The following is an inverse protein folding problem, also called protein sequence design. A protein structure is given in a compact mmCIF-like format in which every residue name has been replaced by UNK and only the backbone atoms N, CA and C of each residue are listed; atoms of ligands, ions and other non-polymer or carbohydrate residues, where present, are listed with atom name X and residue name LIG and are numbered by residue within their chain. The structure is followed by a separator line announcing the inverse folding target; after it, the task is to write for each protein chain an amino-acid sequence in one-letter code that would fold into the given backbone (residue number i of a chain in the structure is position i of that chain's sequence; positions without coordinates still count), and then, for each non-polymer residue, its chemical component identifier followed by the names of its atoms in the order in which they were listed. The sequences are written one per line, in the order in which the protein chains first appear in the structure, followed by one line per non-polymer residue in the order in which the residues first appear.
data_IF_054938116048
#
_entry.id   IF_054938116048
#
_cell.length_a   1.000
_cell.length_b   1.000
_cell.length_c   1.000
_cell.angle_alpha   90.00
_cell.angle_beta   90.00
_cell.angle_gamma   90.00
#
_symmetry.space_group_name_H-M   'P 1'
#
loop_
_entity.id
_entity.type
_entity.pdbx_description
1 polymer ?
#
# COMPACT_ATOMS: atom_id res chain seq x y z
N UNK A 1 -73.32 25.88 45.43
CA UNK A 1 -73.55 26.93 44.46
C UNK A 1 -72.72 28.00 44.98
N UNK A 2 -71.60 28.19 43.62
CA UNK A 2 -70.57 29.11 43.43
C UNK A 2 -69.05 28.61 43.10
N UNK A 3 -68.70 27.54 42.07
CA UNK A 3 -68.04 28.24 40.99
C UNK A 3 -66.66 28.37 41.56
N UNK A 4 -65.39 27.82 41.31
CA UNK A 4 -63.88 27.76 41.05
C UNK A 4 -64.07 28.10 39.51
N UNK A 5 -62.99 28.89 39.82
CA UNK A 5 -62.62 29.60 38.34
C UNK A 5 -60.92 29.10 38.08
N UNK A 6 -61.04 28.40 37.16
CA UNK A 6 -59.82 27.51 36.92
C UNK A 6 -58.89 28.79 35.71
N UNK A 7 -57.62 29.38 36.45
CA UNK A 7 -57.02 29.97 35.39
C UNK A 7 -55.71 28.60 34.21
N UNK A 8 -56.25 28.68 33.24
CA UNK A 8 -55.77 27.82 32.62
C UNK A 8 -54.32 29.01 32.10
N UNK A 9 -53.22 28.02 32.33
CA UNK A 9 -52.04 28.92 32.18
C UNK A 9 -51.33 27.81 30.99
N UNK A 10 -51.29 28.34 29.43
CA UNK A 10 -50.99 28.24 28.44
C UNK A 10 -50.02 27.85 28.21
N UNK A 11 -48.82 26.76 28.44
CA UNK A 11 -47.41 26.47 28.16
C UNK A 11 -47.47 26.69 27.25
N UNK A 12 -46.76 27.30 25.54
CA UNK A 12 -46.73 27.26 24.48
C UNK A 12 -45.03 26.39 24.77
N UNK A 13 -45.40 25.28 24.53
CA UNK A 13 -43.65 24.65 24.05
C UNK A 13 -43.07 24.76 22.43
N UNK A 14 -42.71 25.88 22.59
CA UNK A 14 -41.60 25.93 21.59
C UNK A 14 -40.61 24.62 20.58
N UNK A 15 -41.51 23.96 20.15
CA UNK A 15 -40.23 22.61 19.63
C UNK A 15 -39.65 23.39 18.75
N UNK A 16 -38.02 23.75 19.48
CA UNK A 16 -36.74 24.03 18.21
C UNK A 16 -36.77 22.37 17.64
N UNK A 17 -37.25 22.23 16.63
CA UNK A 17 -36.84 21.53 15.21
C UNK A 17 -35.08 21.75 14.86
N UNK A 18 -34.69 21.09 15.81
CA UNK A 18 -32.81 20.96 15.09
C UNK A 18 -33.30 20.19 13.61
N UNK A 19 -32.97 21.43 13.20
CA UNK A 19 -32.90 21.00 11.92
C UNK A 19 -31.28 20.21 11.35
N UNK A 20 -31.47 18.90 11.43
CA UNK A 20 -30.53 17.48 11.07
C UNK A 20 -30.28 18.45 9.58
N UNK A 21 -29.43 19.13 9.25
CA UNK A 21 -28.90 19.43 8.16
C UNK A 21 -28.26 18.02 7.43
N UNK A 22 -28.90 17.08 6.74
CA UNK A 22 -28.29 15.72 6.48
C UNK A 22 -27.23 16.01 5.97
N UNK A 23 -26.05 15.85 5.63
CA UNK A 23 -24.88 16.11 4.89
C UNK A 23 -25.27 16.14 3.48
N UNK A 24 -24.76 16.70 2.42
CA UNK A 24 -25.37 16.73 1.29
C UNK A 24 -24.54 15.66 0.67
N UNK A 25 -25.32 14.51 -0.38
CA UNK A 25 -24.40 13.59 -0.97
C UNK A 25 -22.99 13.70 -1.45
N UNK A 26 -22.50 14.83 -1.70
CA UNK A 26 -21.47 15.28 -2.05
C UNK A 26 -20.00 15.95 -0.53
N UNK A 27 -20.90 15.69 0.48
CA UNK A 27 -19.71 16.15 1.47
C UNK A 27 -18.61 15.40 1.66
N UNK A 28 -17.02 15.91 1.47
CA UNK A 28 -16.12 15.21 2.03
C UNK A 28 -16.00 14.54 3.37
N UNK A 29 -15.36 13.61 3.51
CA UNK A 29 -14.71 12.99 4.51
C UNK A 29 -13.83 13.69 5.43
N UNK A 30 -13.47 15.14 6.22
CA UNK A 30 -12.15 15.50 6.92
C UNK A 30 -11.13 14.37 7.51
N UNK A 31 -9.68 13.93 6.66
CA UNK A 31 -8.58 13.35 7.23
C UNK A 31 -8.00 13.76 8.15
N UNK A 32 -7.97 13.28 9.45
CA UNK A 32 -7.53 13.19 10.77
C UNK A 32 -6.32 12.33 11.15
N UNK A 33 -5.51 12.60 12.11
CA UNK A 33 -4.77 11.62 12.64
C UNK A 33 -5.71 10.26 13.01
N UNK A 34 -6.85 9.66 13.42
CA UNK A 34 -7.33 9.22 13.92
C UNK A 34 -8.23 8.30 12.75
N UNK A 35 -8.17 8.34 11.49
CA UNK A 35 -8.43 7.86 9.95
C UNK A 35 -7.61 7.86 9.25
N UNK A 36 -6.66 8.56 9.16
CA UNK A 36 -5.38 8.72 8.13
C UNK A 36 -5.04 7.49 7.33
N UNK A 37 -4.55 6.67 8.00
CA UNK A 37 -4.52 4.97 7.42
C UNK A 37 -5.54 4.30 6.76
N UNK A 38 -6.50 4.58 7.14
CA UNK A 38 -7.59 4.24 6.61
C UNK A 38 -8.09 5.14 5.12
N UNK A 39 -7.64 6.27 4.97
CA UNK A 39 -7.88 7.29 3.37
C UNK A 39 -6.94 7.11 3.02
N UNK A 40 -5.28 6.57 3.50
CA UNK A 40 -4.36 6.66 2.26
C UNK A 40 -4.14 5.04 2.12
N UNK A 41 -5.00 4.40 2.67
CA UNK A 41 -5.21 3.21 2.21
C UNK A 41 -6.45 2.66 0.85
N UNK A 42 -7.29 3.65 1.29
CA UNK A 42 -7.97 3.51 0.27
C UNK A 42 -7.69 4.54 -1.47
N UNK A 43 -6.95 5.87 -0.25
CA UNK A 43 -6.48 6.30 -1.81
C UNK A 43 -5.54 5.17 -2.95
N UNK A 44 -4.40 4.68 -2.06
CA UNK A 44 -3.83 3.03 -3.07
C UNK A 44 -4.66 2.52 -3.78
N UNK A 45 -5.91 1.86 -3.19
CA UNK A 45 -6.38 0.82 -3.39
C UNK A 45 -7.76 1.40 -4.44
N UNK A 46 -7.81 2.68 -4.37
CA UNK A 46 -8.72 3.77 -5.71
C UNK A 46 -7.82 3.44 -6.62
N UNK A 47 -6.51 3.74 -6.77
CA UNK A 47 -5.70 3.62 -7.87
C UNK A 47 -5.29 2.74 -8.53
N UNK A 48 -5.44 1.46 -7.40
CA UNK A 48 -5.83 -0.01 -8.67
C UNK A 48 -7.00 -0.02 -9.04
N UNK A 49 -7.83 0.06 -8.50
CA UNK A 49 -9.35 -0.46 -9.01
C UNK A 49 -9.70 0.86 -10.22
N UNK A 50 -9.14 1.74 -10.06
CA UNK A 50 -9.75 3.23 -11.22
C UNK A 50 -8.73 3.60 -12.50
N UNK A 51 -7.45 3.06 -11.62
CA UNK A 51 -6.44 3.22 -12.95
C UNK A 51 -5.95 2.03 -13.52
N UNK A 52 -5.71 0.87 -12.88
CA UNK A 52 -5.41 -0.27 -13.20
C UNK A 52 -6.48 -1.56 -13.73
N UNK A 53 -7.75 -1.06 -13.54
CA UNK A 53 -8.95 -2.02 -13.80
C UNK A 53 -8.95 -2.93 -12.79
N UNK A 54 -8.26 -3.13 -11.74
CA UNK A 54 -8.06 -4.58 -11.06
C UNK A 54 -8.62 -4.66 -10.34
N UNK A 55 -10.14 -4.55 -10.03
CA UNK A 55 -11.23 -5.04 -8.62
C UNK A 55 -11.69 -6.05 -9.40
N UNK A 56 -11.35 -7.39 -7.98
CA UNK A 56 -11.57 -8.68 -8.68
C UNK A 56 -11.07 -9.39 -9.49
N UNK A 57 -10.24 -8.97 -9.86
CA UNK A 57 -9.46 -9.38 -10.99
C UNK A 57 -7.90 -8.42 -11.11
N UNK A 58 -6.93 -9.77 -11.45
CA UNK A 58 -5.22 -9.48 -11.50
C UNK A 58 -5.13 -8.11 -12.56
N UNK A 59 -4.62 -6.97 -12.13
CA UNK A 59 -3.75 -6.45 -13.48
C UNK A 59 -2.45 -6.68 -13.11
N UNK A 60 -1.42 -6.97 -14.30
CA UNK A 60 -0.21 -7.46 -14.87
C UNK A 60 0.37 -6.82 -15.25
N UNK A 61 1.28 -5.94 -14.33
CA UNK A 61 2.46 -4.82 -15.09
C UNK A 61 2.98 -5.74 -16.06
N UNK A 62 3.22 -5.43 -17.30
CA UNK A 62 4.28 -6.06 -18.17
C UNK A 62 5.63 -5.48 -18.54
N UNK A 63 5.42 -4.14 -17.97
CA UNK A 63 7.03 -3.66 -18.15
C UNK A 63 7.47 -3.43 -16.68
N UNK A 64 8.50 -3.02 -16.25
CA UNK A 64 9.07 -2.35 -15.58
C UNK A 64 8.73 -1.01 -15.49
N UNK A 65 8.79 0.74 -14.60
CA UNK A 65 8.00 1.84 -14.68
C UNK A 65 9.34 2.26 -15.62
N UNK A 66 8.85 2.93 -16.96
CA UNK A 66 10.39 3.82 -17.71
C UNK A 66 11.31 4.87 -16.76
N UNK A 67 12.29 4.95 -16.72
CA UNK A 67 13.29 5.64 -16.16
C UNK A 67 12.81 7.22 -16.21
N UNK A 68 11.90 7.50 -16.96
CA UNK A 68 10.93 8.64 -17.16
C UNK A 68 10.19 8.98 -16.79
N UNK A 69 9.77 8.26 -16.30
CA UNK A 69 7.94 8.25 -15.79
C UNK A 69 7.83 7.03 -14.53
N UNK A 70 8.69 7.78 -13.53
CA UNK A 70 8.99 7.27 -12.02
C UNK A 70 7.55 8.06 -10.88
N UNK A 71 6.69 7.20 -10.40
CA UNK A 71 5.43 7.85 -9.88
C UNK A 71 6.13 7.59 -8.30
N UNK A 72 6.91 6.46 -8.01
CA UNK A 72 6.93 5.97 -6.83
C UNK A 72 8.33 6.54 -6.33
N UNK A 73 8.61 7.09 -5.48
CA UNK A 73 10.23 7.23 -5.02
C UNK A 73 10.98 6.00 -4.20
N UNK A 74 11.65 5.53 -4.66
CA UNK A 74 12.77 4.83 -4.11
C UNK A 74 11.76 3.17 -4.95
N UNK A 75 11.51 3.42 -6.21
CA UNK A 75 10.91 2.57 -6.92
C UNK A 75 11.76 0.74 -6.89
N UNK A 76 11.10 -0.44 -7.01
CA UNK A 76 11.72 -1.73 -6.82
C UNK A 76 12.00 -1.82 -8.45
N UNK A 77 13.21 -2.53 -8.97
CA UNK A 77 13.02 -2.67 -10.29
C UNK A 77 13.76 -4.24 -10.75
N UNK A 78 13.27 -5.12 -9.51
CA UNK A 78 14.13 -6.01 -9.14
C UNK A 78 12.37 -7.42 -9.79
N UNK A 79 11.59 -6.79 -9.60
CA UNK A 79 10.45 -7.59 -9.26
C UNK A 79 9.47 -6.66 -10.88
N UNK A 80 8.78 -7.62 -11.19
CA UNK A 80 7.60 -7.23 -12.38
C UNK A 80 6.08 -7.88 -10.72
N UNK A 81 5.29 -7.18 -10.89
CA UNK A 81 4.39 -7.09 -10.11
C UNK A 81 2.78 -7.22 -10.98
N UNK A 82 2.03 -7.89 -9.92
CA UNK A 82 0.78 -8.08 -10.11
C UNK A 82 -0.36 -7.29 -8.99
N UNK A 83 -1.10 -6.87 -9.14
CA UNK A 83 -2.07 -6.04 -8.01
C UNK A 83 -3.61 -6.43 -8.61
N UNK A 84 -4.32 -6.83 -7.33
CA UNK A 84 -5.67 -6.73 -7.56
C UNK A 84 -6.63 -5.99 -6.16
N UNK A 85 -7.41 -5.55 -5.98
CA UNK A 85 -8.37 -5.58 -5.03
C UNK A 85 -9.72 -5.96 -5.12
N UNK A 86 -9.78 -6.91 -3.91
CA UNK A 86 -11.04 -7.46 -3.82
C UNK A 86 -11.74 -7.12 -2.62
N UNK A 87 -13.05 -7.52 -3.03
CA UNK A 87 -14.35 -7.00 -1.96
C UNK A 87 -14.82 -8.48 -1.17
N UNK A 88 -14.31 -8.74 0.32
CA UNK A 88 -14.12 -9.74 0.98
C UNK A 88 -15.76 -10.08 1.21
N UNK A 89 -16.35 -9.03 1.67
CA UNK A 89 -18.31 -9.00 2.13
C UNK A 89 -18.73 -9.78 0.48
N UNK A 90 -18.31 -9.78 -0.54
CA UNK A 90 -18.93 -10.56 -1.44
C UNK A 90 -18.58 -11.81 -1.41
N UNK A 91 -17.74 -12.45 -0.03
CA UNK A 91 -17.55 -13.74 -0.38
C UNK A 91 -15.77 -14.12 -0.60
N UNK A 92 -15.41 -14.96 0.40
CA UNK A 92 -13.84 -15.62 0.50
C UNK A 92 -13.23 -15.71 -0.89
N UNK A 93 -12.16 -14.98 -1.30
CA UNK A 93 -11.58 -15.34 -2.53
C UNK A 93 -10.27 -15.97 -2.14
N UNK A 94 -10.18 -17.16 -3.57
CA UNK A 94 -9.21 -17.95 -3.38
C UNK A 94 -7.86 -17.39 -4.29
N UNK A 95 -7.15 -17.12 -4.76
CA UNK A 95 -5.58 -16.89 -4.97
C UNK A 95 -4.59 -18.04 -5.03
N UNK A 96 -4.61 -18.53 -6.81
CA UNK A 96 -3.37 -20.07 -6.71
C UNK A 96 -2.69 -19.17 -7.20
N UNK A 97 -1.43 -19.30 -6.73
CA UNK A 97 -0.26 -19.13 -7.33
C UNK A 97 0.26 -20.41 -8.21
N UNK A 98 1.26 -19.94 -9.20
CA UNK A 98 1.62 -20.99 -10.09
C UNK A 98 3.04 -21.30 -9.06
N UNK A 99 3.50 -22.39 -9.76
CA UNK A 99 4.58 -23.44 -9.23
C UNK A 99 5.58 -22.52 -10.16
N UNK A 100 6.93 -21.55 -9.76
CA UNK A 100 8.35 -20.40 -10.14
C UNK A 100 9.31 -21.70 -10.08
N UNK A 101 8.54 -22.36 -9.31
CA UNK A 101 10.64 -23.50 -9.52
C UNK A 101 11.21 -22.82 -8.32
N UNK A 102 12.70 -22.49 -8.72
CA UNK A 102 13.48 -21.44 -7.99
C UNK A 102 13.17 -19.98 -7.90
N UNK A 103 12.41 -19.46 -8.66
CA UNK A 103 12.58 -18.17 -9.07
C UNK A 103 11.60 -17.46 -7.89
N UNK A 104 11.96 -16.23 -7.95
CA UNK A 104 11.45 -15.63 -6.15
C UNK A 104 9.82 -15.44 -6.66
N UNK A 105 9.15 -15.47 -5.66
CA UNK A 105 7.42 -14.94 -6.26
C UNK A 105 6.75 -14.65 -4.83
N UNK A 106 6.57 -14.08 -4.94
CA UNK A 106 5.95 -13.68 -3.67
C UNK A 106 4.24 -12.74 -3.48
N UNK A 107 3.26 -13.46 -2.73
CA UNK A 107 2.08 -12.95 -2.65
C UNK A 107 2.10 -11.98 -0.99
N UNK A 108 1.78 -10.69 -1.16
CA UNK A 108 1.71 -10.12 -0.41
C UNK A 108 0.42 -9.48 -0.21
N UNK A 109 -0.05 -9.78 1.22
CA UNK A 109 -1.57 -9.32 1.55
C UNK A 109 -1.55 -8.08 2.06
N UNK A 110 -2.33 -7.05 1.90
CA UNK A 110 -2.36 -5.76 2.92
C UNK A 110 -3.99 -5.31 2.80
N UNK A 111 -4.20 -5.12 4.36
CA UNK A 111 -5.55 -4.82 4.76
C UNK A 111 -5.63 -3.64 4.16
N UNK A 112 -7.13 -3.12 4.21
CA UNK A 112 -7.55 -1.68 4.93
C UNK A 112 -7.17 -0.85 6.12
N UNK A 113 -6.64 -1.42 6.88
CA UNK A 113 -6.14 -0.68 8.03
C UNK A 113 -4.37 -0.75 7.74
N UNK A 114 -4.09 -1.31 6.52
CA UNK A 114 -2.20 -1.27 6.37
C UNK A 114 -1.57 -2.17 7.54
N UNK A 115 -1.97 -3.32 7.75
CA UNK A 115 -1.34 -4.60 8.20
C UNK A 115 -1.33 -5.47 6.91
N UNK A 116 0.04 -6.03 7.26
CA UNK A 116 0.56 -6.85 5.90
C UNK A 116 1.50 -7.60 6.95
N UNK A 117 0.95 -9.25 6.95
CA UNK A 117 1.09 -10.27 7.10
C UNK A 117 2.43 -10.55 6.58
N UNK A 118 3.06 -11.26 7.19
CA UNK A 118 4.32 -11.95 6.02
C UNK A 118 3.81 -12.50 4.96
N UNK A 119 5.00 -12.38 4.11
CA UNK A 119 4.38 -12.94 2.83
C UNK A 119 4.05 -14.34 2.23
N UNK A 120 3.53 -14.89 1.39
CA UNK A 120 3.08 -16.19 0.76
C UNK A 120 3.88 -15.86 -0.63
N UNK A 121 4.63 -17.28 -0.13
CA UNK A 121 5.84 -18.10 -1.33
C UNK A 121 5.28 -19.42 -1.76
N UNK A 122 4.50 -19.97 -1.28
CA UNK A 122 4.32 -21.15 -1.58
C UNK A 122 3.41 -21.19 -2.62
N UNK A 123 3.61 -21.83 -3.67
CA UNK A 123 2.30 -22.54 -4.53
C UNK A 123 1.04 -22.97 -4.35
N UNK A 124 0.35 -23.07 -5.35
CA UNK A 124 -1.20 -23.72 -4.69
C UNK A 124 -2.27 -22.75 -4.29
N UNK A 125 -3.10 -22.86 -3.76
CA UNK A 125 -4.56 -22.23 -3.41
C UNK A 125 -4.49 -22.06 -2.35
N UNK A 126 -4.55 -20.86 -1.88
CA UNK A 126 -4.35 -19.15 -0.64
C UNK A 126 -5.89 -18.70 -0.86
N UNK A 127 -6.57 -18.82 0.47
CA UNK A 127 -7.83 -18.36 0.77
C UNK A 127 -7.88 -17.11 1.50
N UNK A 128 -8.33 -16.18 1.61
CA UNK A 128 -8.61 -14.96 2.14
C UNK A 128 -10.07 -14.82 2.16
N UNK A 129 -10.44 -14.77 3.00
CA UNK A 129 -11.88 -14.58 4.39
C UNK A 129 -11.45 -13.26 4.83
N UNK A 130 -13.28 -12.38 5.00
CA UNK A 130 -13.35 -11.16 5.92
C UNK A 130 -12.70 -11.57 7.07
N UNK A 131 -13.01 -12.69 7.85
CA UNK A 131 -12.23 -13.08 9.38
C UNK A 131 -10.91 -12.72 9.51
N UNK A 132 -10.54 -13.26 8.45
CA UNK A 132 -9.06 -13.73 8.62
C UNK A 132 -8.00 -12.14 8.12
N UNK A 133 -8.61 -11.60 7.08
CA UNK A 133 -8.10 -10.43 6.96
C UNK A 133 -8.36 -9.27 8.18
N UNK A 134 -9.62 -9.32 8.20
CA UNK A 134 -10.21 -7.98 8.99
C UNK A 134 -10.73 -6.83 8.65
N UNK A 135 -10.17 -6.42 7.55
CA UNK A 135 -11.35 -5.63 6.84
C UNK A 135 -12.08 -6.15 5.65
N UNK A 136 -12.79 -4.87 5.25
CA UNK A 136 -13.78 -5.72 4.29
C UNK A 136 -13.08 -5.86 2.52
N UNK A 137 -12.42 -4.43 2.36
CA UNK A 137 -11.16 -4.45 1.06
C UNK A 137 -9.96 -5.06 1.44
N UNK A 138 -9.55 -5.49 0.29
CA UNK A 138 -8.22 -6.61 0.73
C UNK A 138 -7.44 -5.62 -0.54
N UNK A 139 -6.21 -5.88 -0.63
CA UNK A 139 -5.41 -5.40 -2.18
C UNK A 139 -3.97 -6.87 -2.02
N UNK A 140 -3.79 -7.20 -2.92
CA UNK A 140 -3.07 -8.41 -3.02
C UNK A 140 -1.86 -8.16 -4.47
N UNK A 141 -0.69 -7.92 -3.86
CA UNK A 141 0.51 -7.46 -4.69
C UNK A 141 1.36 -9.12 -4.87
N UNK A 142 1.51 -9.73 -5.78
CA UNK A 142 2.60 -10.61 -6.09
C UNK A 142 3.52 -9.79 -7.44
N UNK A 143 5.03 -10.07 -6.59
CA UNK A 143 6.04 -9.89 -6.91
C UNK A 143 7.01 -11.35 -7.38
N UNK A 144 7.26 -11.21 -8.53
CA UNK A 144 7.65 -11.82 -9.45
C UNK A 144 9.55 -11.67 -9.86
N UNK A 145 10.46 -11.88 -8.99
CA UNK A 145 11.81 -11.45 -9.67
C UNK A 145 12.22 -11.66 -11.31
N UNK A 146 12.51 -10.50 -11.84
CA UNK A 146 12.98 -10.33 -13.29
C UNK A 146 14.24 -9.90 -13.49
N UNK A 147 15.10 -10.15 -14.29
CA UNK A 147 15.81 -10.01 -15.28
C UNK A 147 15.12 -9.12 -16.21
N UNK A 148 15.27 -7.79 -16.29
CA UNK A 148 14.45 -7.09 -17.66
C UNK A 148 16.01 -6.77 -19.01
N UNK A 149 16.88 -7.23 -18.68
CA UNK A 149 17.69 -7.11 -19.79
C UNK A 149 17.52 -8.85 -20.56
N UNK A 150 17.01 -9.27 -19.77
CA UNK A 150 16.69 -10.57 -20.79
C UNK A 150 15.61 -11.07 -20.95
N UNK A 151 14.81 -10.53 -22.63
CA UNK A 151 13.58 -11.04 -23.06
C UNK A 151 13.18 -12.20 -22.63
N UNK A 152 13.97 -13.36 -22.93
CA UNK A 152 13.40 -14.68 -22.88
C UNK A 152 13.16 -14.83 -20.84
N UNK A 153 13.91 -13.87 -20.11
CA UNK A 153 13.22 -14.07 -18.54
C UNK A 153 12.00 -13.42 -18.24
N UNK A 154 11.99 -12.01 -18.98
CA UNK A 154 10.76 -11.31 -19.20
C UNK A 154 9.31 -12.61 -19.84
N UNK A 155 9.63 -13.15 -20.99
CA UNK A 155 8.66 -13.92 -21.09
C UNK A 155 8.27 -15.38 -20.04
N UNK A 156 9.70 -15.45 -19.63
CA UNK A 156 8.86 -16.27 -18.34
C UNK A 156 8.39 -16.00 -17.15
N UNK A 157 8.65 -14.58 -16.83
CA UNK A 157 7.92 -13.58 -15.50
C UNK A 157 5.80 -13.60 -16.35
N UNK A 158 5.85 -12.80 -17.72
CA UNK A 158 4.67 -12.99 -18.43
C UNK A 158 3.97 -14.54 -18.28
N UNK A 159 4.42 -15.57 -18.24
CA UNK A 159 3.65 -16.57 -18.49
C UNK A 159 3.43 -17.12 -17.00
N UNK A 160 4.58 -16.70 -16.01
CA UNK A 160 3.70 -17.00 -14.66
C UNK A 160 2.93 -15.96 -14.25
N UNK A 161 2.60 -14.50 -14.48
CA UNK A 161 1.39 -13.60 -14.06
C UNK A 161 0.08 -13.93 -14.56
N UNK A 162 0.11 -14.51 -15.85
CA UNK A 162 -0.81 -15.66 -16.74
C UNK A 162 -1.42 -16.50 -16.63
N UNK A 163 -0.55 -17.73 -15.59
CA UNK A 163 -0.90 -18.71 -14.88
C UNK A 163 -1.25 -18.57 -13.02
N UNK A 164 -1.28 -17.15 -12.91
CA UNK A 164 -2.14 -16.77 -11.26
C UNK A 164 -3.48 -16.65 -11.40
N UNK A 165 -4.18 -17.56 -10.96
CA UNK A 165 -5.57 -17.60 -10.92
C UNK A 165 -6.53 -17.03 -9.96
N UNK A 166 -7.63 -16.43 -9.95
CA UNK A 166 -8.67 -16.01 -9.01
C UNK A 166 -10.13 -16.63 -9.14
N UNK A 167 -10.57 -16.91 -8.21
CA UNK A 167 -11.79 -17.26 -7.90
C UNK A 167 -12.88 -16.69 -6.67
N UNK A 168 -13.88 -15.71 -6.86
CA UNK A 168 -14.79 -15.90 -6.15
C UNK A 168 -16.06 -15.58 -6.42
N UNK A 169 -17.26 -17.22 -5.71
CA UNK A 169 -17.99 -17.31 -6.02
C UNK A 169 -19.59 -15.74 -5.89
N UNK A 170 -19.03 -14.83 -5.33
CA UNK A 170 -19.89 -13.63 -4.89
C UNK A 170 -18.96 -12.58 -5.36
N UNK A 171 -17.80 -12.78 -5.76
CA UNK A 171 -17.48 -11.50 -6.64
C UNK A 171 -18.30 -10.84 -7.86
N UNK A 172 -17.60 -9.51 -8.24
CA UNK A 172 -16.49 -9.03 -7.25
C UNK A 172 -16.48 -7.95 -6.44
N UNK A 173 -18.15 -7.72 -5.99
CA UNK A 173 -18.48 -7.41 -5.39
C UNK A 173 -18.89 -5.76 -5.78
N UNK A 174 -18.67 -4.58 -4.41
CA UNK A 174 -18.14 -3.55 -5.42
C UNK A 174 -16.90 -2.85 -4.54
N UNK A 175 -16.47 -1.51 -5.03
CA UNK A 175 -15.80 -0.71 -4.33
C UNK A 175 -16.49 0.39 -4.09
N UNK A 176 -16.67 0.45 -2.82
CA UNK A 176 -16.92 1.86 -2.45
C UNK A 176 -16.39 2.25 -0.86
N UNK A 177 -15.75 3.70 -1.17
CA UNK A 177 -14.41 4.34 -0.08
C UNK A 177 -15.42 5.43 0.49
N UNK A 178 -14.84 6.01 1.12
CA UNK A 178 -15.64 7.36 1.47
C UNK A 178 -14.83 8.34 0.65
N UNK A 179 -15.69 9.40 0.83
CA UNK A 179 -14.92 10.84 -0.58
C UNK A 179 -14.10 11.27 0.13
N UNK A 180 -13.16 11.14 0.78
CA UNK A 180 -11.85 11.58 1.63
C UNK A 180 -11.76 13.34 0.66
N UNK A 181 -11.57 14.26 2.25
CA UNK A 181 -11.13 15.29 1.30
C UNK A 181 -9.62 15.36 1.52
N UNK A 182 -9.36 15.86 0.31
CA UNK A 182 -7.77 15.60 -0.07
C UNK A 182 -6.53 16.83 0.01
N UNK A 183 -7.80 17.65 0.78
CA UNK A 183 -6.83 18.86 2.00
C UNK A 183 -6.54 18.62 3.20
N UNK A 184 -7.14 18.44 3.54
CA UNK A 184 -6.89 17.79 5.28
C UNK A 184 -6.42 16.15 4.82
N UNK A 185 -6.02 15.16 4.02
CA UNK A 185 -5.56 13.90 3.85
C UNK A 185 -3.82 14.87 3.58
N UNK A 186 -3.97 15.90 2.47
CA UNK A 186 -2.55 16.36 2.45
C UNK A 186 -1.83 16.65 3.26
N UNK A 187 -2.43 17.08 4.01
CA UNK A 187 -2.13 18.30 5.59
C UNK A 187 -1.48 17.24 6.09
N UNK A 188 -2.59 16.15 6.41
CA UNK A 188 -1.78 14.71 7.66
C UNK A 188 -0.38 14.38 7.16
N UNK A 189 -0.85 13.97 5.85
CA UNK A 189 0.79 12.87 5.33
C UNK A 189 1.48 13.77 5.29
N UNK A 190 1.71 15.09 5.08
CA UNK A 190 3.26 16.02 5.09
C UNK A 190 3.61 16.24 6.57
N UNK A 191 2.92 16.36 7.61
CA UNK A 191 3.16 16.19 8.93
C UNK A 191 3.84 15.00 9.17
N UNK A 192 3.51 14.04 8.99
CA UNK A 192 4.01 12.25 8.93
C UNK A 192 5.53 12.41 8.41
N UNK A 193 5.26 13.18 7.57
CA UNK A 193 6.41 12.82 6.41
C UNK A 193 7.50 13.42 6.87
N UNK A 194 7.30 15.10 7.84
CA UNK A 194 8.00 15.59 9.04
C UNK A 194 8.37 14.91 9.83
N UNK A 195 8.07 13.71 10.47
CA UNK A 195 8.00 12.78 11.14
C UNK A 195 8.89 11.91 11.17
N UNK A 196 8.63 11.09 9.63
CA UNK A 196 9.04 10.58 8.89
C UNK A 196 10.67 10.48 8.73
N UNK A 197 11.20 12.02 8.70
CA UNK A 197 12.32 12.41 8.70
C UNK A 197 13.38 11.61 9.99
N UNK A 198 13.26 11.52 10.83
CA UNK A 198 13.37 11.21 12.30
C UNK A 198 13.49 9.81 12.79
N UNK A 199 12.88 8.98 11.75
CA UNK A 199 12.51 7.34 12.01
C UNK A 199 13.67 6.79 11.06
N UNK A 200 14.59 6.31 11.63
CA UNK A 200 16.12 5.79 11.57
C UNK A 200 15.35 4.00 10.63
N UNK A 201 14.78 3.61 11.83
CA UNK A 201 14.25 1.96 11.39
C UNK A 201 12.54 1.61 11.53
N UNK A 202 12.28 1.22 10.78
CA UNK A 202 11.10 1.18 10.12
C UNK A 202 10.57 -0.52 10.65
N UNK A 203 11.30 -1.35 10.99
CA UNK A 203 11.49 -2.62 11.25
C UNK A 203 9.66 -2.82 12.29
N UNK A 204 9.47 -1.36 12.52
CA UNK A 204 8.54 -1.99 13.59
C UNK A 204 6.67 -1.39 12.74
N UNK A 205 6.71 -0.69 11.81
CA UNK A 205 5.88 -0.11 11.02
C UNK A 205 5.16 -0.77 9.98
N UNK A 206 5.43 -2.40 9.78
CA UNK A 206 5.02 -3.00 8.72
C UNK A 206 4.75 -4.84 9.31
N UNK A 207 3.77 -5.16 9.27
CA UNK A 207 3.59 -6.61 9.95
C UNK A 207 1.90 -6.65 10.61
N UNK A 208 2.09 -7.75 11.29
CA UNK A 208 0.70 -7.97 11.69
C UNK A 208 0.27 -7.12 12.71
N UNK A 209 -1.50 -7.08 12.61
CA UNK A 209 -2.01 -6.16 13.84
C UNK A 209 -1.21 -7.25 15.22
N UNK A 210 -1.38 -5.80 16.30
CA UNK A 210 -0.25 -6.19 17.13
C UNK A 210 0.94 -6.74 17.32
N UNK A 211 1.54 -7.08 16.30
CA UNK A 211 3.53 -6.76 15.87
C UNK A 211 3.59 -5.57 15.98
N UNK A 212 3.03 -4.49 15.23
CA UNK A 212 3.64 -2.79 15.13
C UNK A 212 3.52 -2.47 16.00
N UNK A 213 4.32 -0.96 16.25
CA UNK A 213 4.48 -0.07 16.35
C UNK A 213 3.45 0.88 16.37
N UNK A 214 2.27 1.05 17.07
CA UNK A 214 1.27 2.25 16.44
C UNK A 214 1.68 3.26 15.73
N UNK A 215 2.67 3.79 16.45
CA UNK A 215 3.09 5.44 15.91
C UNK A 215 4.09 5.07 14.54
N UNK A 216 5.13 4.38 14.28
CA UNK A 216 5.66 3.85 13.35
C UNK A 216 5.28 3.39 12.34
N UNK A 217 3.94 2.35 12.97
CA UNK A 217 2.49 2.27 11.84
C UNK A 217 2.14 3.49 11.41
N UNK A 218 1.80 4.52 11.74
CA UNK A 218 0.82 5.90 11.38
C UNK A 218 1.60 6.77 10.43
N UNK A 219 3.54 7.06 10.84
CA UNK A 219 4.16 6.92 10.11
C UNK A 219 4.37 6.20 8.52
N UNK A 220 4.36 5.09 8.92
CA UNK A 220 4.89 4.35 7.76
C UNK A 220 3.61 4.52 6.58
N UNK A 221 2.80 4.60 7.18
CA UNK A 221 1.09 4.65 6.07
C UNK A 221 1.26 6.02 5.67
N UNK A 222 2.25 6.87 5.54
CA UNK A 222 2.54 8.20 4.99
C UNK A 222 3.75 7.96 3.89
N UNK A 223 4.98 7.04 5.02
CA UNK A 223 5.87 7.45 3.76
C UNK A 223 6.51 6.05 3.39
N UNK A 224 6.07 5.23 3.58
CA UNK A 224 6.08 3.60 2.72
C UNK A 224 5.27 2.97 2.25
N UNK A 225 3.91 3.62 2.12
CA UNK A 225 2.85 2.59 1.80
C UNK A 225 3.08 1.35 1.13
N UNK A 226 2.70 -0.17 1.95
CA UNK A 226 2.54 -1.31 0.96
C UNK A 226 4.32 -1.70 0.97
N UNK A 227 5.30 -1.51 1.77
CA UNK A 227 6.29 -1.88 2.51
C UNK A 227 5.77 -3.32 2.82
N UNK A 228 7.02 -4.31 2.34
CA UNK A 228 6.90 -5.87 3.47
C UNK A 228 6.95 -5.64 5.12
N UNK A 229 6.76 -6.17 5.39
CA UNK A 229 7.44 -6.37 6.91
C UNK A 229 9.15 -6.92 6.98
N UNK A 230 9.83 -6.65 7.63
CA UNK A 230 10.90 -7.10 7.81
C UNK A 230 11.95 -8.20 7.61
N UNK A 231 10.72 -9.21 8.23
CA UNK A 231 10.95 -10.73 7.49
C UNK A 231 10.83 -10.74 6.44
N UNK A 232 10.40 -10.36 6.03
CA UNK A 232 10.15 -10.52 3.85
C UNK A 232 11.07 -9.54 3.21
N UNK A 233 11.51 -8.17 3.92
CA UNK A 233 12.12 -7.29 3.05
C UNK A 233 12.57 -6.15 3.99
N UNK A 234 14.49 -6.42 3.64
CA UNK A 234 14.94 -4.99 4.93
C UNK A 234 15.68 -3.90 4.03
N UNK A 235 15.82 -3.05 4.21
CA UNK A 235 16.20 -1.49 3.03
C UNK A 235 17.08 -1.15 3.92
N UNK A 236 18.69 -1.27 3.61
CA UNK A 236 19.64 -0.11 3.93
C UNK A 236 19.59 0.85 2.94
N UNK A 237 19.38 2.34 3.67
CA UNK A 237 19.61 3.30 2.87
C UNK A 237 21.29 3.90 3.10
N UNK A 238 21.46 3.91 2.11
CA UNK A 238 23.34 4.68 2.88
C UNK A 238 23.67 5.40 1.89
N UNK A 239 23.99 6.75 2.34
CA UNK A 239 24.28 8.42 1.93
C UNK A 239 26.28 8.10 2.04
N UNK A 240 27.11 7.80 1.04
CA UNK A 240 28.06 8.02 1.37
C UNK A 240 28.87 9.27 1.67
N UNK A 241 29.88 9.20 2.16
CA UNK A 241 30.53 10.60 2.90
C UNK A 241 30.59 11.38 1.86
N UNK A 242 31.03 11.33 0.71
CA UNK A 242 31.70 12.02 -0.76
C UNK A 242 31.06 11.78 -1.51
N UNK A 243 29.47 11.58 -1.56
CA UNK A 243 28.04 11.67 -2.45
C UNK A 243 28.42 12.30 -3.69
N UNK A 244 29.35 12.29 -4.41
CA UNK A 244 29.53 13.76 -5.58
C UNK A 244 29.15 13.21 -6.52
N UNK A 245 29.00 11.47 -7.19
CA UNK A 245 29.05 10.99 -8.20
C UNK A 245 29.94 11.14 -9.05
N UNK A 246 31.26 11.37 -8.60
CA UNK A 246 32.89 10.78 -9.27
C UNK A 246 33.97 10.32 -8.08
N UNK A 247 33.98 10.53 -7.24
CA UNK A 247 34.37 9.49 -5.90
C UNK A 247 33.51 7.92 -6.64
N UNK A 248 34.78 7.22 -6.80
CA UNK A 248 34.74 5.89 -6.85
C UNK A 248 34.75 4.90 -5.61
N UNK A 249 33.26 4.56 -5.34
CA UNK A 249 33.37 3.29 -4.38
C UNK A 249 33.49 2.04 -4.42
N UNK A 250 34.07 1.38 -3.57
CA UNK A 250 34.12 -0.41 -3.41
C UNK A 250 33.10 -0.93 -2.50
N UNK A 251 32.44 -1.73 -2.92
CA UNK A 251 31.73 -2.02 -1.80
C UNK A 251 32.07 -3.62 -1.64
N UNK A 252 32.76 -4.10 -0.74
CA UNK A 252 32.95 -5.74 -0.70
C UNK A 252 31.23 -6.50 0.29
N UNK A 253 31.16 -7.32 -0.03
CA UNK A 253 30.09 -7.85 -0.19
C UNK A 253 30.12 -9.37 0.41
N UNK A 254 30.69 -9.93 1.63
CA UNK A 254 30.75 -10.69 2.24
C UNK A 254 29.17 -11.94 1.82
N UNK A 255 28.85 -12.87 2.55
CA UNK A 255 27.77 -13.82 2.50
C UNK A 255 26.20 -13.14 2.72
N UNK A 256 25.70 -12.48 1.92
CA UNK A 256 24.22 -12.19 2.41
C UNK A 256 22.98 -13.52 2.95
N UNK A 257 23.45 -13.32 3.97
CA UNK A 257 21.60 -14.39 4.38
C UNK A 257 20.38 -14.15 4.08
N UNK A 258 20.23 -14.74 2.56
CA UNK A 258 19.02 -14.08 2.61
C UNK A 258 18.25 -15.14 1.46
N UNK A 259 16.96 -15.95 2.01
CA UNK A 259 16.44 -17.08 1.10
C UNK A 259 15.95 -16.55 0.13
N UNK A 260 15.53 -15.63 -0.20
CA UNK A 260 15.25 -14.54 -1.65
C UNK A 260 16.26 -14.05 -2.72
N UNK A 261 16.65 -12.79 -2.50
CA UNK A 261 17.51 -12.38 -3.49
C UNK A 261 18.06 -11.32 -2.41
N UNK A 262 19.17 -10.61 -3.16
CA UNK A 262 19.27 -8.78 -2.89
C UNK A 262 20.01 -8.39 -3.69
N UNK A 263 19.95 -7.28 -3.94
CA UNK A 263 20.31 -5.88 -4.81
C UNK A 263 20.86 -5.02 -4.31
N UNK A 264 21.73 -3.68 -5.02
CA UNK A 264 22.06 -2.81 -5.07
C UNK A 264 21.41 -1.73 -6.12
N UNK A 265 20.26 -0.54 -5.69
CA UNK A 265 20.23 -0.17 -5.93
C UNK A 265 20.59 1.58 -5.79
N UNK A 266 21.05 2.57 -6.81
CA UNK A 266 21.38 3.88 -6.90
C UNK A 266 20.46 4.62 -7.33
N UNK A 267 20.26 5.60 -6.39
CA UNK A 267 19.49 7.08 -7.01
C UNK A 267 19.83 7.86 -6.91
N UNK A 268 19.08 8.96 -7.76
CA UNK A 268 19.48 10.91 -7.18
C UNK A 268 18.83 11.01 -5.51
N UNK A 269 19.34 12.06 -5.43
CA UNK A 269 18.98 13.08 -4.29
C UNK A 269 17.28 13.08 -3.95
N UNK A 270 16.80 13.06 -4.84
CA UNK A 270 15.35 12.85 -5.22
C UNK A 270 15.24 11.63 -5.04
N UNK A 271 15.36 10.48 -5.03
CA UNK A 271 15.43 9.22 -4.57
C UNK A 271 14.60 8.39 -5.82
N UNK A 272 15.50 8.87 -7.08
CA UNK A 272 14.93 8.28 -8.19
C UNK A 272 15.99 8.10 -9.03
N UNK A 273 16.05 6.86 -9.88
CA UNK A 273 16.63 6.34 -10.43
C UNK A 273 16.92 7.21 -11.72
N UNK A 274 18.30 7.93 -12.29
CA UNK A 274 18.87 7.89 -13.41
C UNK A 274 19.41 7.12 -14.38
N UNK A 275 19.26 7.32 -15.85
CA UNK A 275 20.11 6.35 -16.93
C UNK A 275 21.75 7.34 -16.53
N UNK A 276 22.58 5.69 -16.36
CA UNK A 276 23.68 6.07 -16.25
C UNK A 276 24.47 7.21 -17.26
N UNK A 277 24.19 7.33 -18.54
CA UNK A 277 24.78 8.60 -19.30
C UNK A 277 24.20 10.05 -18.47
N UNK A 278 23.54 10.32 -17.40
CA UNK A 278 23.00 11.32 -17.33
C UNK A 278 22.86 11.41 -15.26
N UNK A 279 23.59 10.60 -14.78
CA UNK A 279 23.77 10.27 -13.38
C UNK A 279 24.63 11.56 -12.97
N UNK A 280 23.46 12.95 -12.97
CA UNK A 280 23.96 13.79 -12.11
C UNK A 280 24.25 13.54 -10.60
N UNK A 281 25.04 13.26 -10.08
CA UNK A 281 26.52 13.70 -8.98
C UNK A 281 25.78 13.78 -7.63
N UNK A 282 24.72 13.38 -7.21
CA UNK A 282 24.17 13.08 -5.44
C UNK A 282 23.10 11.92 -5.67
N UNK A 283 23.46 10.84 -5.25
CA UNK A 283 22.80 10.08 -5.49
C UNK A 283 22.83 8.78 -4.03
N UNK A 284 21.91 8.41 -3.54
CA UNK A 284 22.03 7.37 -2.47
C UNK A 284 21.83 6.01 -2.52
N UNK A 285 22.35 4.97 -1.90
CA UNK A 285 21.94 3.51 -1.79
C UNK A 285 21.13 3.09 -1.48
N UNK A 286 20.02 2.23 -1.94
CA UNK A 286 19.82 0.96 -1.22
C UNK A 286 19.99 -0.15 -1.35
N UNK A 287 20.55 -0.60 -0.46
CA UNK A 287 20.73 -2.45 -0.17
C UNK A 287 19.77 -3.31 0.29
#
# INVERSE_FOLDING_TARGET
MKTTMIFAVLLSTANFAAAQTQPSADATVPVTVDNFVRAESDLYFSAVVVKDGAFGKFHHNRELSPLDDQKVIRQNRDTMYSVAVFDLDAGPVTITLPNAGKRFMSMQVITEDQYTPPAIYVPGPHILTRQKVGTRYVLVAIRTLVNPSDQEDVKTVHALQDAVKVSQNGGPGRFEVPKWDPASEKKVREALLVLASTVKDTSRAFGLKGEVDPVQRLIGAASAWGANPPKDATYLNVVPTKNDGTTVYKMKVDHVPVDGFWSVSVYNADGFFQAVSRLKRNGGFNV
#
